data_IF_301932569668
#
_entry.id   IF_301932569668
#
_cell.length_a   1.000
_cell.length_b   1.000
_cell.length_c   1.000
_cell.angle_alpha   90.00
_cell.angle_beta   90.00
_cell.angle_gamma   90.00
#
_symmetry.space_group_name_H-M   'P 1'
#
loop_
_entity.id
_entity.type
_entity.pdbx_description
1 polymer ?
#
# COMPACT_ATOMS: atom_id res chain seq x y z
N UNK A 1 9.18 65.77 32.25
CA UNK A 1 10.85 64.52 32.49
C UNK A 1 10.06 63.49 31.39
N UNK A 2 10.72 63.50 29.99
CA UNK A 2 10.32 63.47 28.77
C UNK A 2 11.61 62.39 28.48
N UNK A 3 10.94 60.85 28.16
CA UNK A 3 11.65 59.67 27.57
C UNK A 3 11.62 59.09 26.65
N UNK A 4 11.70 59.47 25.02
CA UNK A 4 11.55 59.08 23.65
C UNK A 4 12.24 57.59 23.71
N UNK A 5 11.28 56.37 23.88
CA UNK A 5 11.68 55.36 23.52
C UNK A 5 11.84 55.17 21.72
N UNK A 6 13.11 55.59 21.05
CA UNK A 6 12.70 55.14 19.44
C UNK A 6 13.62 53.31 19.26
N UNK A 7 12.33 52.65 18.49
CA UNK A 7 12.73 51.46 18.49
C UNK A 7 12.52 51.30 17.22
N UNK A 8 13.92 51.49 16.33
CA UNK A 8 14.37 51.64 15.00
C UNK A 8 14.09 50.62 14.51
N UNK A 9 12.82 49.36 13.81
CA UNK A 9 12.89 48.08 12.93
C UNK A 9 13.91 48.31 11.71
N UNK A 10 14.99 47.89 11.87
CA UNK A 10 15.53 47.51 10.24
C UNK A 10 15.08 47.26 9.82
N UNK A 11 14.64 47.52 8.13
CA UNK A 11 14.29 46.78 7.21
C UNK A 11 15.40 45.93 6.49
N UNK A 12 15.35 44.36 6.78
CA UNK A 12 16.06 43.97 5.93
C UNK A 12 16.12 43.52 4.42
N UNK A 13 17.25 43.83 3.74
CA UNK A 13 17.15 44.31 2.44
C UNK A 13 16.73 42.79 1.52
N UNK A 14 15.90 43.03 0.67
CA UNK A 14 15.19 42.18 -0.15
C UNK A 14 16.17 41.23 -1.14
N UNK A 15 17.27 41.39 -0.84
CA UNK A 15 18.28 40.14 -1.67
C UNK A 15 18.68 39.24 -0.28
N UNK A 16 18.82 38.56 -0.03
CA UNK A 16 19.08 37.76 1.24
C UNK A 16 18.13 36.83 0.63
N UNK A 17 16.81 36.28 0.24
CA UNK A 17 16.53 35.14 0.02
C UNK A 17 16.77 34.30 -1.24
N UNK A 18 17.28 35.03 -2.57
CA UNK A 18 18.25 34.48 -3.68
C UNK A 18 19.91 34.08 -3.34
N UNK A 19 20.03 34.69 -2.91
CA UNK A 19 21.51 34.47 -2.19
C UNK A 19 21.95 33.21 -1.08
N UNK A 20 20.80 32.82 -0.53
CA UNK A 20 21.00 31.62 0.38
C UNK A 20 20.33 30.51 -0.58
N UNK A 21 19.67 30.87 -1.36
CA UNK A 21 18.94 29.58 -2.22
C UNK A 21 20.04 29.15 -3.57
N UNK A 22 21.05 30.00 -3.43
CA UNK A 22 21.78 29.80 -4.83
C UNK A 22 23.03 28.88 -3.40
N UNK A 23 23.48 29.36 -2.49
CA UNK A 23 24.34 28.70 -1.38
C UNK A 23 24.36 27.42 -1.30
N UNK A 24 22.90 27.02 -1.17
CA UNK A 24 22.53 25.73 -1.02
C UNK A 24 22.54 24.91 -1.92
N UNK A 25 21.86 25.56 -3.55
CA UNK A 25 22.75 24.88 -4.42
C UNK A 25 23.71 24.25 -4.65
N UNK A 26 24.74 25.24 -5.00
CA UNK A 26 25.93 24.73 -4.34
C UNK A 26 26.52 23.87 -3.59
N UNK A 27 26.19 24.30 -2.80
CA UNK A 27 26.66 22.87 -1.64
C UNK A 27 26.13 21.61 -1.96
N UNK A 28 24.60 21.16 -2.60
CA UNK A 28 24.31 20.14 -2.80
C UNK A 28 25.04 19.54 -4.25
N UNK A 29 25.47 20.51 -4.87
CA UNK A 29 26.11 19.82 -6.27
C UNK A 29 27.68 19.51 -6.37
N UNK A 30 28.66 20.17 -5.18
CA UNK A 30 29.35 20.12 -4.69
C UNK A 30 29.84 18.53 -3.48
N UNK A 31 28.33 17.90 -2.72
CA UNK A 31 28.51 16.95 -2.06
C UNK A 31 28.18 15.69 -3.06
N UNK A 32 27.28 15.98 -3.91
CA UNK A 32 27.38 15.32 -5.41
C UNK A 32 28.12 14.74 -6.08
N UNK A 33 29.00 15.75 -6.22
CA UNK A 33 30.12 15.07 -6.96
C UNK A 33 31.23 15.19 -6.33
N UNK A 34 31.75 14.72 -4.93
CA UNK A 34 31.96 14.15 -4.06
C UNK A 34 31.79 12.79 -3.87
N UNK A 35 30.53 12.58 -3.64
CA UNK A 35 29.95 11.02 -3.46
C UNK A 35 30.44 10.44 -4.75
N UNK A 36 29.92 11.13 -5.78
CA UNK A 36 30.38 10.72 -7.07
C UNK A 36 32.03 9.76 -7.43
N UNK A 37 32.83 10.77 -6.74
CA UNK A 37 34.09 10.54 -6.42
C UNK A 37 34.85 9.72 -5.97
N UNK A 38 33.96 9.47 -4.79
CA UNK A 38 34.38 8.14 -4.01
C UNK A 38 33.87 7.05 -4.39
N UNK A 39 33.46 7.26 -5.09
CA UNK A 39 32.92 5.51 -5.55
C UNK A 39 32.66 4.89 -6.41
N UNK A 40 33.81 5.84 -7.43
CA UNK A 40 34.21 4.75 -8.65
C UNK A 40 35.41 3.96 -8.07
N UNK A 41 35.48 2.51 -8.92
CA UNK A 41 35.97 1.72 -8.49
C UNK A 41 37.79 2.02 -9.65
N UNK A 42 38.61 1.83 -8.95
CA UNK A 42 39.46 1.43 -10.11
C UNK A 42 39.75 0.28 -10.65
N UNK A 43 39.75 0.31 -12.28
CA UNK A 43 39.85 -0.57 -12.90
C UNK A 43 41.45 -1.16 -12.44
N UNK A 44 41.75 -1.96 -11.86
CA UNK A 44 42.88 -3.33 -12.05
C UNK A 44 43.01 -4.34 -12.95
N UNK A 45 43.48 -3.50 -14.41
CA UNK A 45 44.38 -4.67 -14.94
C UNK A 45 45.42 -5.28 -14.44
N UNK A 46 45.29 -6.81 -14.36
CA UNK A 46 46.25 -8.11 -14.78
C UNK A 46 45.96 -8.74 -16.31
N UNK A 47 47.12 -9.21 -16.52
CA UNK A 47 47.29 -10.01 -17.80
C UNK A 47 46.98 -11.24 -18.37
N UNK A 48 46.71 -11.75 -19.62
CA UNK A 48 47.32 -12.97 -20.25
C UNK A 48 46.62 -14.50 -20.05
N UNK A 49 46.13 -15.32 -20.67
CA UNK A 49 45.74 -16.09 -21.78
C UNK A 49 45.11 -16.94 -22.13
N UNK A 50 44.89 -17.45 -22.73
CA UNK A 50 43.50 -18.23 -23.29
C UNK A 50 43.94 -19.84 -23.07
N UNK A 51 43.42 -20.01 -22.54
CA UNK A 51 42.98 -21.81 -22.36
C UNK A 51 41.27 -22.09 -23.03
N UNK A 52 41.57 -22.66 -24.60
CA UNK A 52 40.29 -23.65 -24.56
C UNK A 52 39.77 -24.66 -23.96
N UNK A 53 38.37 -24.82 -23.33
CA UNK A 53 37.56 -25.92 -22.80
C UNK A 53 36.47 -25.72 -23.47
N UNK A 54 36.14 -27.20 -23.96
CA UNK A 54 34.48 -27.58 -25.28
C UNK A 54 33.52 -27.57 -24.19
N UNK A 55 32.26 -27.51 -23.66
CA UNK A 55 31.52 -27.56 -24.41
C UNK A 55 30.89 -28.93 -22.68
N UNK A 56 29.53 -28.83 -22.52
CA UNK A 56 28.29 -28.87 -23.15
C UNK A 56 27.44 -27.86 -22.51
N UNK A 57 26.65 -26.70 -23.54
CA UNK A 57 25.20 -27.38 -24.15
C UNK A 57 24.47 -27.48 -22.73
N UNK A 58 23.47 -26.27 -22.77
CA UNK A 58 22.50 -26.12 -22.00
C UNK A 58 21.39 -27.85 -21.50
N UNK A 59 21.52 -26.97 -20.44
CA UNK A 59 20.04 -27.08 -19.91
C UNK A 59 20.06 -26.17 -19.00
N UNK A 60 19.64 -25.25 -19.60
CA UNK A 60 17.85 -24.26 -18.89
C UNK A 60 17.06 -25.27 -17.86
N UNK A 61 17.38 -24.98 -16.69
CA UNK A 61 16.28 -25.24 -16.13
C UNK A 61 15.47 -24.41 -16.34
N UNK A 62 13.97 -24.76 -17.14
CA UNK A 62 13.21 -24.49 -17.60
C UNK A 62 12.69 -24.14 -15.89
N UNK A 63 12.44 -22.97 -15.29
CA UNK A 63 11.34 -22.61 -13.99
C UNK A 63 10.12 -23.28 -14.61
N UNK A 64 9.59 -24.21 -14.00
CA UNK A 64 8.91 -24.79 -13.92
C UNK A 64 7.66 -23.90 -13.79
N UNK A 65 6.82 -23.07 -15.15
CA UNK A 65 5.47 -22.31 -14.71
C UNK A 65 5.03 -23.20 -13.54
N UNK A 66 4.07 -22.85 -12.62
CA UNK A 66 3.54 -23.49 -11.63
C UNK A 66 2.45 -23.82 -12.82
N UNK A 67 1.82 -24.80 -13.34
CA UNK A 67 0.60 -25.21 -14.09
C UNK A 67 -0.44 -25.44 -12.49
N UNK A 68 -1.37 -24.30 -12.73
CA UNK A 68 -2.00 -24.31 -11.63
C UNK A 68 -3.25 -23.92 -12.62
N UNK A 69 -4.16 -25.02 -12.87
CA UNK A 69 -5.32 -24.55 -14.01
C UNK A 69 -6.09 -23.98 -13.45
N UNK A 70 -5.74 -22.87 -12.55
CA UNK A 70 -6.77 -22.04 -11.70
C UNK A 70 -6.84 -20.26 -12.67
N UNK A 71 -7.57 -20.52 -13.10
CA UNK A 71 -8.84 -19.52 -13.63
C UNK A 71 -8.54 -17.90 -12.88
N UNK A 72 -6.99 -17.75 -13.08
CA UNK A 72 -6.69 -15.99 -12.62
C UNK A 72 -7.03 -15.09 -13.33
N UNK A 73 -7.80 -14.00 -12.42
CA UNK A 73 -8.08 -12.75 -13.12
C UNK A 73 -7.44 -12.24 -14.03
N UNK A 74 -6.10 -12.23 -13.17
CA UNK A 74 -5.00 -11.21 -13.86
C UNK A 74 -3.46 -12.90 -13.99
N UNK A 75 -2.68 -12.17 -15.10
CA UNK A 75 -1.97 -13.22 -16.33
C UNK A 75 -0.47 -12.69 -14.91
N UNK A 76 -0.84 -11.56 -14.22
CA UNK A 76 0.25 -11.65 -13.15
C UNK A 76 0.52 -12.59 -12.02
N UNK A 77 -0.78 -13.46 -11.71
CA UNK A 77 -0.67 -13.81 -10.38
C UNK A 77 -0.49 -14.88 -10.63
N UNK A 78 -0.17 -15.68 -11.82
CA UNK A 78 0.42 -17.05 -12.50
C UNK A 78 2.02 -16.96 -11.81
N UNK A 79 2.43 -16.54 -11.29
CA UNK A 79 4.04 -16.23 -11.01
C UNK A 79 4.11 -15.47 -9.72
N UNK A 80 2.63 -15.47 -8.60
CA UNK A 80 2.42 -15.39 -7.38
C UNK A 80 2.61 -16.82 -6.59
N UNK A 81 3.31 -16.46 -5.08
CA UNK A 81 3.81 -17.56 -4.48
C UNK A 81 2.30 -18.45 -3.98
N UNK A 82 2.71 -19.80 -3.61
CA UNK A 82 1.54 -20.59 -3.72
C UNK A 82 1.99 -20.80 -2.10
N UNK A 83 2.32 -20.31 -1.70
CA UNK A 83 2.93 -20.71 -0.13
C UNK A 83 1.39 -20.72 0.86
N UNK A 84 1.32 -21.95 1.01
CA UNK A 84 0.50 -22.06 2.32
C UNK A 84 0.22 -21.67 3.83
N UNK A 85 1.55 -21.18 4.31
CA UNK A 85 1.87 -20.90 5.33
C UNK A 85 1.34 -20.13 6.28
N UNK A 86 0.83 -20.03 7.64
CA UNK A 86 -0.43 -19.22 7.82
C UNK A 86 0.19 -18.38 8.59
N UNK A 87 -1.12 -17.00 8.88
CA UNK A 87 -0.34 -15.74 8.76
C UNK A 87 -1.09 -15.55 10.51
N UNK A 88 -1.72 -16.37 10.94
CA UNK A 88 -2.83 -16.48 12.19
C UNK A 88 -1.53 -16.12 13.07
N UNK A 89 -0.59 -16.44 13.66
CA UNK A 89 0.73 -15.90 14.56
C UNK A 89 1.84 -15.09 14.16
N UNK A 90 2.17 -15.47 12.57
CA UNK A 90 3.11 -14.42 12.36
C UNK A 90 2.93 -13.30 11.07
N UNK A 91 3.37 -12.15 10.70
CA UNK A 91 2.78 -11.76 9.57
C UNK A 91 3.78 -12.33 8.27
N UNK A 92 3.19 -12.03 6.85
CA UNK A 92 4.19 -12.42 6.40
C UNK A 92 4.68 -11.02 5.81
N UNK A 93 6.28 -11.42 5.11
CA UNK A 93 7.18 -10.68 4.77
C UNK A 93 6.49 -9.80 3.62
N UNK A 94 6.59 -8.52 3.70
CA UNK A 94 6.13 -7.64 2.32
C UNK A 94 7.60 -6.84 1.74
N UNK A 95 7.18 -7.00 0.85
CA UNK A 95 8.59 -5.95 0.02
C UNK A 95 8.92 -4.00 0.50
N UNK A 96 7.59 -3.50 0.57
CA UNK A 96 7.52 -2.17 0.85
C UNK A 96 6.04 -1.42 1.36
N UNK A 97 5.48 -0.63 1.93
CA UNK A 97 4.88 0.09 1.61
C UNK A 97 4.36 1.20 0.83
N UNK A 98 3.34 1.18 -0.07
CA UNK A 98 3.05 1.84 -1.02
C UNK A 98 2.18 2.63 -1.03
N UNK A 99 2.32 4.15 -1.73
CA UNK A 99 1.04 4.64 -1.65
C UNK A 99 -0.14 4.45 -2.41
N UNK A 100 -1.34 3.90 -2.20
CA UNK A 100 -2.67 3.87 -2.78
C UNK A 100 -3.96 4.81 -1.99
N UNK A 101 -4.59 5.31 -3.06
CA UNK A 101 -5.42 5.82 -2.62
C UNK A 101 -4.68 7.23 -1.76
N UNK A 102 -5.46 7.22 -0.25
CA UNK A 102 -5.05 8.08 0.55
C UNK A 102 -3.97 7.45 1.59
N UNK A 103 -3.69 6.18 1.76
CA UNK A 103 -2.70 5.40 2.41
C UNK A 103 -1.16 5.03 1.74
N UNK A 104 -1.30 4.35 3.15
CA UNK A 104 -0.06 3.09 2.18
C UNK A 104 -0.51 2.07 2.29
N UNK A 105 -0.16 0.91 1.34
CA UNK A 105 -0.90 -0.86 1.33
C UNK A 105 0.42 -1.21 1.17
N UNK A 106 0.84 -2.92 1.80
CA UNK A 106 1.71 -3.55 1.61
C UNK A 106 1.71 -4.11 0.03
N UNK A 107 3.14 -4.06 0.13
CA UNK A 107 3.38 -4.93 -1.44
C UNK A 107 4.03 -5.84 -1.76
N UNK A 108 3.76 -6.85 -2.07
CA UNK A 108 4.52 -8.21 -2.24
C UNK A 108 4.77 -8.62 -3.29
N UNK A 109 6.41 -9.29 -3.84
CA UNK A 109 6.18 -10.40 -5.28
C UNK A 109 5.85 -11.04 -4.93
N UNK A 110 5.36 -11.58 -3.72
CA UNK A 110 5.79 -13.10 -3.24
C UNK A 110 3.43 -13.51 -3.58
N UNK A 111 2.81 -12.26 -2.78
CA UNK A 111 1.80 -12.32 -2.24
C UNK A 111 0.83 -11.41 -2.89
N UNK A 112 1.31 -10.54 -3.91
CA UNK A 112 0.27 -9.88 -4.57
C UNK A 112 0.22 -8.56 -4.91
N UNK A 113 -0.62 -7.89 -5.26
CA UNK A 113 -0.60 -6.80 -5.41
C UNK A 113 -0.89 -6.15 -6.95
N UNK A 114 -0.08 -7.13 -7.82
CA UNK A 114 0.75 -6.93 -8.94
C UNK A 114 -0.21 -6.21 -10.11
N UNK A 115 -1.53 -6.25 -10.17
CA UNK A 115 -2.23 -5.44 -11.04
C UNK A 115 -2.80 -4.35 -10.49
N UNK A 116 -2.12 -3.19 -11.11
CA UNK A 116 -2.37 -1.56 -10.72
C UNK A 116 -3.55 -0.70 -11.96
N UNK A 117 -4.65 -0.49 -10.96
CA UNK A 117 -5.36 0.33 -11.99
C UNK A 117 -5.70 1.45 -11.77
N UNK A 118 -6.17 1.99 -13.08
CA UNK A 118 -5.94 3.29 -13.26
C UNK A 118 -6.20 4.53 -12.18
N UNK A 119 -6.77 4.14 -11.36
CA UNK A 119 -7.43 4.85 -9.76
C UNK A 119 -6.03 4.61 -8.88
N UNK A 120 -5.08 3.62 -9.16
CA UNK A 120 -4.33 3.32 -8.50
C UNK A 120 -4.54 2.63 -7.38
N UNK A 121 -5.41 1.80 -7.13
CA UNK A 121 -6.06 0.84 -6.69
C UNK A 121 -4.85 -0.72 -6.97
N UNK A 122 -4.36 -1.58 -6.20
CA UNK A 122 -3.82 -2.45 -6.38
C UNK A 122 -4.76 -3.80 -6.24
N UNK A 123 -4.71 -4.89 -7.16
CA UNK A 123 -5.45 -6.17 -7.43
C UNK A 123 -4.44 -6.97 -8.11
N UNK A 124 -5.15 -8.41 -7.98
CA UNK A 124 -4.13 -9.36 -8.51
C UNK A 124 -3.40 -10.05 -7.49
N UNK A 125 -4.29 -10.71 -6.52
CA UNK A 125 -3.33 -11.70 -4.77
C UNK A 125 -3.08 -12.83 -4.88
N UNK A 126 -2.24 -13.29 -4.60
CA UNK A 126 -2.15 -14.77 -4.36
C UNK A 126 -3.15 -15.78 -4.00
N UNK A 127 -3.97 -16.55 -4.50
CA UNK A 127 -4.58 -17.54 -3.72
C UNK A 127 -4.35 -18.05 -2.86
N UNK A 128 -3.92 -17.42 -1.70
CA UNK A 128 -3.41 -18.25 -0.53
C UNK A 128 -3.92 -17.42 0.81
N UNK A 129 -3.63 -17.48 2.08
CA UNK A 129 -3.76 -16.72 3.27
C UNK A 129 -2.82 -15.73 3.49
N UNK A 130 -2.07 -15.53 3.14
CA UNK A 130 -1.14 -14.27 2.74
C UNK A 130 -1.74 -13.23 2.09
N UNK A 131 -1.61 -13.81 0.71
CA UNK A 131 -2.63 -13.09 -0.22
C UNK A 131 -4.34 -12.75 0.24
N UNK A 132 -4.69 -13.11 1.04
CA UNK A 132 -6.26 -12.46 1.08
C UNK A 132 -5.98 -11.60 2.39
N UNK A 133 -4.66 -11.68 3.22
CA UNK A 133 -4.05 -10.54 4.24
C UNK A 133 -3.68 -9.25 3.51
N UNK A 134 -3.19 -9.27 2.54
CA UNK A 134 -2.82 -8.34 1.19
C UNK A 134 -3.80 -7.62 0.98
N UNK A 135 -4.49 -8.43 0.33
CA UNK A 135 -6.54 -8.08 -0.40
C UNK A 135 -6.80 -7.27 0.58
N UNK A 136 -6.77 -7.89 2.09
CA UNK A 136 -7.78 -7.31 2.91
C UNK A 136 -7.02 -5.38 3.17
N UNK A 137 -5.98 -5.45 3.50
CA UNK A 137 -5.14 -4.50 4.07
C UNK A 137 -5.20 -3.57 3.05
N UNK A 138 -5.18 -3.92 1.88
CA UNK A 138 -5.64 -2.74 0.97
C UNK A 138 -6.73 -2.26 0.53
N UNK A 139 -7.77 -3.33 0.17
CA UNK A 139 -8.88 -2.96 -0.02
C UNK A 139 -9.63 -1.91 1.35
N UNK A 140 -9.13 -2.11 2.41
CA UNK A 140 -10.00 -1.52 3.74
C UNK A 140 -9.26 -0.25 3.31
N UNK A 141 -7.91 0.25 3.06
CA UNK A 141 -7.87 1.44 2.65
C UNK A 141 -7.22 2.26 1.86
N UNK A 142 -7.52 1.88 0.29
CA UNK A 142 -7.86 2.28 -0.64
C UNK A 142 -8.72 2.09 -2.11
N UNK A 143 -9.70 1.58 -1.32
CA UNK A 143 -10.93 1.42 -2.22
C UNK A 143 -11.84 2.18 -1.94
N UNK A 144 -12.02 3.08 -2.64
CA UNK A 144 -13.02 4.39 -2.62
C UNK A 144 -13.81 4.60 -4.25
N UNK A 145 -14.56 4.16 -4.34
CA UNK A 145 -15.26 3.88 -6.01
C UNK A 145 -16.30 5.65 -5.68
N UNK A 146 -15.77 6.54 -4.87
CA UNK A 146 -15.94 7.37 -4.98
C UNK A 146 -15.60 9.01 -5.29
N UNK A 147 -14.28 8.98 -5.84
CA UNK A 147 -13.55 9.27 -5.56
C UNK A 147 -13.23 9.60 -7.29
N UNK A 148 -13.86 8.60 -8.09
CA UNK A 148 -13.74 9.35 -9.78
C UNK A 148 -14.42 8.29 -10.53
N UNK A 149 -14.83 8.33 -11.59
CA UNK A 149 -14.90 7.32 -12.52
C UNK A 149 -14.12 6.08 -12.78
N UNK A 150 -12.67 6.28 -12.65
CA UNK A 150 -12.07 5.41 -12.59
C UNK A 150 -11.84 4.35 -11.36
N UNK A 151 -11.62 5.17 -10.15
CA UNK A 151 -12.16 4.43 -8.96
C UNK A 151 -13.74 3.68 -8.95
N UNK A 152 -14.55 3.90 -9.63
CA UNK A 152 -15.94 3.46 -9.47
C UNK A 152 -15.75 1.96 -10.50
N UNK A 153 -15.09 1.83 -11.44
CA UNK A 153 -14.40 0.50 -12.17
C UNK A 153 -14.09 -0.36 -11.13
N UNK A 154 -13.38 0.02 -10.21
CA UNK A 154 -12.60 -0.72 -9.21
C UNK A 154 -13.80 -1.65 -8.39
N UNK A 155 -15.39 -1.25 -8.57
CA UNK A 155 -16.39 -1.78 -7.46
C UNK A 155 -16.65 -3.40 -8.12
N UNK A 156 -16.21 -3.36 -9.44
CA UNK A 156 -16.61 -4.92 -9.79
C UNK A 156 -15.27 -5.59 -10.02
N UNK A 157 -14.13 -5.30 -9.95
CA UNK A 157 -12.51 -5.81 -9.33
C UNK A 157 -12.46 -6.09 -8.12
N UNK A 158 -12.57 -5.34 -7.01
CA UNK A 158 -12.14 -5.70 -5.80
C UNK A 158 -13.87 -5.83 -4.48
N UNK A 159 -14.99 -6.07 -5.12
CA UNK A 159 -16.05 -6.07 -4.47
C UNK A 159 -16.58 -7.50 -4.92
N UNK A 160 -17.14 -8.03 -4.34
CA UNK A 160 -17.82 -9.91 -4.42
C UNK A 160 -18.87 -8.88 -5.29
N UNK A 161 -19.53 -9.62 -5.96
CA UNK A 161 -20.94 -9.51 -6.52
C UNK A 161 -21.77 -9.90 -5.59
N UNK A 162 -23.05 -8.76 -5.50
CA UNK A 162 -24.42 -8.39 -4.91
C UNK A 162 -24.92 -7.61 -4.86
N UNK A 163 -26.04 -7.93 -3.84
CA UNK A 163 -26.80 -6.37 -4.04
C UNK A 163 -25.93 -5.30 -2.62
N UNK A 164 -24.94 -5.73 -1.86
CA UNK A 164 -24.72 -4.58 -1.27
C UNK A 164 -22.98 -4.03 -2.46
N UNK A 165 -22.34 -5.07 -3.29
CA UNK A 165 -22.06 -3.72 -4.69
C UNK A 165 -23.10 -2.57 -5.02
N UNK A 166 -23.38 -2.96 -5.61
CA UNK A 166 -25.02 -2.06 -6.07
C UNK A 166 -25.02 -1.08 -5.28
N UNK A 167 -25.30 -1.37 -4.03
CA UNK A 167 -25.63 -0.45 -3.13
C UNK A 167 -24.79 0.84 -2.54
N UNK A 168 -23.84 0.25 -2.81
CA UNK A 168 -22.31 0.76 -2.88
C UNK A 168 -21.95 1.61 -3.75
N UNK A 169 -22.38 1.41 -4.54
CA UNK A 169 -21.76 1.74 -6.41
C UNK A 169 -22.92 3.19 -6.75
N UNK A 170 -24.03 2.65 -6.07
CA UNK A 170 -25.36 3.84 -5.97
C UNK A 170 -24.75 4.96 -5.43
N UNK A 171 -24.49 4.58 -4.17
CA UNK A 171 -24.04 5.68 -2.88
C UNK A 171 -22.31 6.67 -3.77
N UNK A 172 -21.76 6.14 -4.16
CA UNK A 172 -20.62 6.31 -4.80
C UNK A 172 -20.85 7.34 -5.82
N UNK A 173 -21.84 6.75 -6.52
CA UNK A 173 -22.26 7.73 -7.75
C UNK A 173 -23.12 8.91 -6.98
N UNK A 174 -24.03 8.62 -6.62
CA UNK A 174 -24.49 10.16 -5.46
C UNK A 174 -23.31 11.00 -4.98
N UNK A 175 -22.63 10.32 -4.49
CA UNK A 175 -21.55 11.24 -4.10
C UNK A 175 -20.59 11.91 -4.78
N UNK A 176 -20.18 11.29 -6.09
CA UNK A 176 -19.66 12.00 -7.28
C UNK A 176 -20.43 13.43 -7.98
N UNK A 177 -22.01 12.90 -7.93
CA UNK A 177 -22.94 13.73 -8.67
C UNK A 177 -22.83 14.75 -7.47
N UNK A 178 -22.48 14.99 -6.14
CA UNK A 178 -22.77 15.92 -5.36
C UNK A 178 -24.36 15.73 -4.43
N UNK A 179 -24.79 14.92 -4.67
CA UNK A 179 -25.97 14.97 -3.92
C UNK A 179 -25.80 14.28 -2.63
N UNK A 180 -24.95 13.37 -2.41
CA UNK A 180 -24.38 12.76 -0.84
C UNK A 180 -23.12 13.28 -0.68
N UNK A 181 -23.12 13.75 0.72
CA UNK A 181 -21.16 13.72 1.22
C UNK A 181 -20.28 12.81 1.41
N UNK A 182 -19.02 12.33 1.32
CA UNK A 182 -18.57 11.39 1.24
C UNK A 182 -18.19 11.78 3.13
N UNK A 183 -18.37 10.40 3.85
CA UNK A 183 -18.47 10.78 5.47
C UNK A 183 -17.15 8.88 5.77
N UNK A 184 -16.25 9.68 6.10
CA UNK A 184 -14.71 8.93 6.87
C UNK A 184 -13.64 8.98 5.74
N UNK A 185 -13.56 9.44 4.79
CA UNK A 185 -12.22 9.32 4.34
C UNK A 185 -11.11 10.34 4.74
N UNK A 186 -11.03 11.48 5.72
CA UNK A 186 -10.25 12.51 6.55
C UNK A 186 -9.78 11.23 7.50
N UNK A 187 -10.67 10.14 8.19
CA UNK A 187 -10.14 9.40 9.32
C UNK A 187 -9.38 8.00 8.41
N UNK A 188 -9.91 7.66 7.37
CA UNK A 188 -9.12 7.21 6.14
C UNK A 188 -7.24 6.82 6.39
N UNK A 189 -7.56 8.20 5.80
CA UNK A 189 -6.16 9.23 5.43
C UNK A 189 -4.87 9.19 6.42
N UNK A 190 -5.49 9.39 7.73
CA UNK A 190 -4.89 9.19 8.81
C UNK A 190 -4.75 8.15 9.86
N UNK A 191 -5.26 7.14 9.08
CA UNK A 191 -5.19 5.99 9.92
C UNK A 191 -3.28 5.04 9.50
N UNK A 192 -3.19 5.01 10.18
CA UNK A 192 -2.09 3.81 10.23
C UNK A 192 -2.49 2.50 10.86
N UNK A 193 -2.39 1.63 9.89
CA UNK A 193 -2.15 -0.04 10.20
C UNK A 193 -1.20 -0.47 11.06
N UNK A 194 -1.23 -1.00 12.01
CA UNK A 194 -0.52 -1.28 13.33
C UNK A 194 -0.20 -2.85 13.41
N UNK A 195 -1.66 -3.92 12.80
CA UNK A 195 -1.38 -5.04 13.17
C UNK A 195 -3.35 -5.78 12.42
N UNK A 196 -2.99 -7.04 12.58
CA UNK A 196 -3.93 -7.75 12.56
C UNK A 196 -4.42 -8.61 13.53
N UNK A 197 -5.39 -9.48 13.60
CA UNK A 197 -5.95 -10.33 13.85
C UNK A 197 -6.66 -11.23 13.13
N UNK A 198 -5.94 -12.04 12.58
CA UNK A 198 -7.35 -13.51 12.13
C UNK A 198 -7.96 -13.93 12.62
N UNK A 199 -9.58 -14.12 12.11
CA UNK A 199 -10.90 -14.54 12.30
C UNK A 199 -10.92 -15.99 11.67
N UNK A 200 -10.69 -16.04 10.72
CA UNK A 200 -10.73 -17.21 10.06
C UNK A 200 -10.02 -16.93 8.39
N UNK A 201 -9.57 -18.49 7.87
CA UNK A 201 -8.98 -18.26 6.26
C UNK A 201 -9.39 -19.51 5.93
N UNK A 202 -10.18 -19.84 5.07
CA UNK A 202 -10.30 -20.71 4.11
C UNK A 202 -9.76 -20.47 2.55
N UNK A 203 -9.68 -21.50 1.40
CA UNK A 203 -9.33 -21.22 0.00
C UNK A 203 -10.28 -20.38 -0.64
N UNK A 204 -11.63 -20.72 0.00
CA UNK A 204 -12.67 -19.26 -0.99
C UNK A 204 -13.41 -18.33 -0.04
N UNK A 205 -12.55 -18.13 1.15
CA UNK A 205 -13.00 -16.89 2.13
C UNK A 205 -12.15 -16.92 3.35
N UNK A 206 -11.91 -15.41 3.49
CA UNK A 206 -11.13 -15.15 4.74
C UNK A 206 -11.69 -13.86 5.04
N UNK A 207 -11.41 -13.50 6.85
CA UNK A 207 -11.87 -12.54 7.83
C UNK A 207 -10.48 -12.30 8.79
N UNK A 208 -10.72 -10.86 8.89
CA UNK A 208 -9.21 -10.56 9.41
C UNK A 208 -10.37 -8.94 10.26
N UNK A 209 -9.42 -9.18 11.35
CA UNK A 209 -9.67 -7.60 12.30
C UNK A 209 -8.54 -7.09 12.41
N UNK A 210 -8.56 -5.84 11.03
CA UNK A 210 -7.04 -4.35 11.01
C UNK A 210 -7.06 -3.40 11.80
N UNK A 211 -6.21 -3.54 12.59
CA UNK A 211 -6.02 -2.51 13.73
C UNK A 211 -5.33 -1.37 13.24
N UNK A 212 -6.05 -0.53 13.77
CA UNK A 212 -5.50 0.95 13.10
C UNK A 212 -5.69 2.11 14.02
N UNK A 213 -4.03 2.69 14.09
CA UNK A 213 -3.93 4.07 15.17
C UNK A 213 -4.29 5.17 14.16
N UNK A 214 -5.58 6.46 15.18
CA UNK A 214 -6.13 7.41 14.49
C UNK A 214 -5.49 8.24 15.40
N UNK A 215 -5.13 9.91 15.16
CA UNK A 215 -5.31 11.03 15.73
C UNK A 215 -6.85 11.26 15.85
N UNK A 216 -6.97 11.16 17.18
CA UNK A 216 -8.30 11.73 17.12
C UNK A 216 -8.30 13.54 17.89
N UNK A 217 -9.52 13.47 18.24
CA UNK A 217 -9.48 15.13 18.00
C UNK A 217 -9.43 16.31 19.11
N UNK A 218 -8.96 15.34 20.51
CA UNK A 218 -8.39 15.92 21.80
C UNK A 218 -6.88 15.45 21.27
N UNK A 219 -6.18 15.56 20.30
CA UNK A 219 -4.79 14.92 19.94
C UNK A 219 -3.91 13.81 20.53
N UNK A 220 -4.79 12.98 20.78
CA UNK A 220 -4.26 11.71 21.56
C UNK A 220 -4.11 10.99 20.28
N UNK A 221 -3.80 9.61 20.81
CA UNK A 221 -4.16 8.26 19.44
C UNK A 221 -4.85 7.49 20.02
N UNK A 222 -6.20 7.02 19.42
CA UNK A 222 -7.31 6.33 19.53
C UNK A 222 -6.83 4.93 18.54
N UNK A 223 -6.75 3.50 19.12
CA UNK A 223 -7.14 2.62 18.11
C UNK A 223 -8.61 1.90 17.81
N UNK A 224 -8.50 2.08 16.91
CA UNK A 224 -9.80 1.10 15.98
C UNK A 224 -9.35 -0.01 15.58
N UNK A 225 -10.84 -0.96 15.75
CA UNK A 225 -10.56 -2.42 14.78
C UNK A 225 -11.53 -2.61 13.57
N UNK A 226 -11.26 -2.83 12.62
CA UNK A 226 -11.76 -2.43 11.35
C UNK A 226 -11.85 -4.23 11.25
N UNK A 227 -13.71 -5.16 10.60
CA UNK A 227 -13.49 -6.40 10.44
C UNK A 227 -13.72 -6.32 8.87
N UNK A 228 -12.37 -6.98 8.32
CA UNK A 228 -12.87 -7.43 6.80
C UNK A 228 -12.97 -8.36 6.21
N UNK A 229 -14.15 -8.70 5.29
CA UNK A 229 -13.98 -10.14 5.08
C UNK A 229 -13.95 -10.23 3.71
N UNK A 230 -13.43 -11.25 3.12
CA UNK A 230 -13.07 -11.83 1.62
C UNK A 230 -13.76 -12.64 1.04
N UNK A 231 -13.91 -13.05 0.24
CA UNK A 231 -14.24 -14.14 -0.75
C UNK A 231 -13.18 -14.47 -2.09
N UNK A 232 -13.11 -15.12 -2.24
CA UNK A 232 -12.38 -15.79 -3.72
C UNK A 232 -13.52 -15.69 -4.74
N UNK A 233 -13.44 -14.88 -6.14
CA UNK A 233 -14.50 -14.76 -6.76
C UNK A 233 -14.10 -14.24 -7.95
N UNK A 234 -14.06 -15.15 -8.84
CA UNK A 234 -13.36 -14.75 -10.39
C UNK A 234 -12.24 -14.52 -10.56
N UNK A 235 -11.54 -15.54 -9.60
CA UNK A 235 -9.59 -15.36 -9.72
C UNK A 235 -8.98 -14.33 -8.99
N UNK A 236 -9.74 -13.36 -8.19
CA UNK A 236 -8.93 -12.75 -7.02
C UNK A 236 -9.26 -12.63 -5.85
N UNK A 237 -9.17 -12.34 -4.91
CA UNK A 237 -9.58 -12.06 -3.52
C UNK A 237 -10.33 -10.37 -3.88
N UNK A 238 -11.59 -10.81 -3.51
CA UNK A 238 -12.62 -9.60 -3.28
C UNK A 238 -13.74 -9.25 -1.57
N UNK A 239 -13.52 -8.09 -1.09
CA UNK A 239 -14.22 -7.67 -0.28
C UNK A 239 -15.84 -7.69 -0.80
N UNK A 240 -16.10 -8.63 0.54
CA UNK A 240 -16.96 -9.01 0.78
C UNK A 240 -17.74 -7.69 1.99
N UNK A 241 -18.79 -6.97 1.56
CA UNK A 241 -19.38 -5.81 2.22
C UNK A 241 -20.14 -6.21 3.84
N UNK A 242 -19.56 -5.81 4.66
CA UNK A 242 -20.06 -6.01 5.89
C UNK A 242 -21.61 -5.77 5.98
N UNK A 243 -22.44 -4.51 5.26
CA UNK A 243 -23.34 -4.75 4.71
C UNK A 243 -23.85 -3.38 3.79
N UNK A 244 -25.14 -3.24 3.20
CA UNK A 244 -25.72 -2.29 2.97
C UNK A 244 -24.42 -1.82 2.12
N UNK A 245 -24.09 -0.50 2.56
CA UNK A 245 -23.50 0.58 2.16
C UNK A 245 -22.13 0.80 3.15
N UNK A 246 -22.08 -0.17 3.57
CA UNK A 246 -20.82 -0.46 4.32
C UNK A 246 -19.96 -1.24 4.08
N UNK A 247 -19.03 -0.84 3.38
CA UNK A 247 -17.71 -2.00 3.64
C UNK A 247 -17.00 -2.83 4.48
N UNK A 248 -16.92 -1.92 5.37
CA UNK A 248 -15.79 -2.56 7.31
C UNK A 248 -17.39 -2.41 7.78
N UNK A 249 -17.30 -2.94 9.04
CA UNK A 249 -17.61 -2.77 10.60
C UNK A 249 -16.28 -2.42 11.11
N UNK A 250 -16.19 -0.83 11.81
CA UNK A 250 -15.36 -0.25 12.85
C UNK A 250 -15.36 -0.21 14.29
N UNK A 251 -14.62 -0.75 15.06
CA UNK A 251 -15.05 -0.25 16.98
C UNK A 251 -13.96 0.24 17.34
N UNK A 252 -13.87 0.70 18.80
CA UNK A 252 -12.89 0.65 19.41
C UNK A 252 -12.16 -0.59 19.93
N UNK A 253 -10.86 -0.18 19.35
CA UNK A 253 -9.80 -1.76 19.86
C UNK A 253 -10.04 -1.41 21.48
N UNK A 254 -9.99 -2.77 21.78
CA UNK A 254 -10.55 -3.36 23.72
C UNK A 254 -9.20 -3.63 24.30
N UNK A 255 -7.96 -3.63 23.65
CA UNK A 255 -6.85 -4.76 23.85
C UNK A 255 -6.72 -5.71 23.69
N UNK A 256 -7.32 -6.75 22.77
CA UNK A 256 -7.04 -8.32 22.26
C UNK A 256 -5.81 -8.13 21.51
N UNK A 257 -5.20 -9.24 21.82
CA UNK A 257 -4.22 -9.38 21.35
C UNK A 257 -4.22 -9.31 19.70
N UNK A 258 -3.34 -9.01 18.53
CA UNK A 258 -2.99 -8.88 17.44
C UNK A 258 -1.47 -8.89 17.18
N UNK A 259 -1.26 -9.69 15.61
CA UNK A 259 0.07 -9.61 15.09
C UNK A 259 0.45 -8.17 14.72
N UNK A 260 1.87 -7.67 15.21
CA UNK A 260 1.95 -6.54 14.75
C UNK A 260 2.53 -6.81 13.37
N UNK A 261 1.92 -5.64 12.33
CA UNK A 261 2.42 -5.82 11.32
C UNK A 261 1.64 -4.15 10.22
N UNK A 262 2.49 -3.42 10.15
CA UNK A 262 2.03 -2.20 9.62
C UNK A 262 3.70 -1.49 9.09
N UNK A 263 3.24 -0.82 8.31
CA UNK A 263 4.81 0.86 7.56
C UNK A 263 5.51 1.02 8.89
N UNK A 264 6.74 0.74 8.93
CA UNK A 264 8.07 1.06 10.25
C UNK A 264 7.44 2.09 9.91
N UNK A 265 7.78 3.12 11.11
CA UNK A 265 7.93 4.62 11.28
C UNK A 265 9.45 4.82 11.16
#
# INVERSE_FOLDING_TARGET
>A
MDTNNNNATRPRPRWFGPALIALVLLLVTVAGWTIRNLTAPDEVQAPTTPAASTAPTQGAAEAAAPASGEDFAWDCQAQLSTDTSSVADEAPEVLDWVAAGYNVVPSSDEFGGCERRDSGLRAGYAHSEAGSLMAAATYAMALDPSVSEDAAKDSEVAIAEGPNRDRLEEKAQRIRDGLEEAKGGLAASSATLIGYSQDHYTDEAASYQLIYDLPSENGLTQTIAGQVDLVWEDGDWKLDPASGTSMITGDQHQGQPYVEWGPKS
#
